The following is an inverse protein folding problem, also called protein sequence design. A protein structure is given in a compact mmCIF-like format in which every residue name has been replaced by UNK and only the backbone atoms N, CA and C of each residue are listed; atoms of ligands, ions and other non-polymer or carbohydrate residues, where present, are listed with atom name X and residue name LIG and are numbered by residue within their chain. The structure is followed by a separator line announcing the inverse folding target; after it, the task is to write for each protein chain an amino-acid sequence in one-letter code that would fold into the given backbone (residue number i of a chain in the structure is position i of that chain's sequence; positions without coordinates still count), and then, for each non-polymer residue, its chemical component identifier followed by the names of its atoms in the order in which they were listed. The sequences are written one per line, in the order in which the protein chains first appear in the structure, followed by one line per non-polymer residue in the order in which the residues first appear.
data_IF_002456312410
#
_entry.id   IF_002456312410
#
_cell.length_a   1.000
_cell.length_b   1.000
_cell.length_c   1.000
_cell.angle_alpha   90.00
_cell.angle_beta   90.00
_cell.angle_gamma   90.00
#
_symmetry.space_group_name_H-M   'P 1'
#
loop_
_entity.id
_entity.type
_entity.pdbx_description
1 polymer ?
#
# COMPACT_ATOMS: atom_id res chain seq x y z
N UNK A 1 12.91 -5.92 15.24
CA UNK A 1 13.87 -4.35 15.09
C UNK A 1 13.17 -3.29 14.27
N UNK A 2 13.68 -3.77 13.03
CA UNK A 2 13.73 -2.92 11.72
C UNK A 2 12.09 -2.28 11.69
N UNK A 3 11.03 -2.94 11.43
CA UNK A 3 9.77 -2.87 11.39
C UNK A 3 9.17 -2.15 12.28
N UNK A 4 9.46 -2.00 13.40
CA UNK A 4 9.81 -1.34 14.52
C UNK A 4 9.86 0.26 14.78
N UNK A 5 11.28 0.00 14.24
CA UNK A 5 11.74 1.56 13.96
C UNK A 5 10.99 2.40 13.08
N UNK A 6 10.67 1.55 11.96
CA UNK A 6 9.39 2.38 10.76
C UNK A 6 8.01 2.72 11.39
N UNK A 7 8.10 1.67 12.19
CA UNK A 7 6.48 2.31 12.78
C UNK A 7 6.25 3.52 13.34
N UNK A 8 7.49 3.72 14.37
CA UNK A 8 7.69 4.58 15.14
C UNK A 8 7.94 5.80 14.28
N UNK A 9 8.48 5.60 12.97
CA UNK A 9 9.00 6.75 12.04
C UNK A 9 10.52 7.29 12.40
N UNK A 10 11.52 6.27 13.03
CA UNK A 10 12.82 6.42 13.59
C UNK A 10 13.01 6.00 12.35
N UNK A 11 13.51 6.72 11.27
CA UNK A 11 13.88 6.28 10.50
C UNK A 11 15.82 6.23 10.13
N UNK A 12 16.37 7.21 10.87
CA UNK A 12 17.42 7.04 10.75
C UNK A 12 17.65 5.96 11.33
N UNK A 13 17.19 5.25 12.43
CA UNK A 13 17.97 3.70 13.07
C UNK A 13 17.48 2.97 12.56
N UNK A 14 16.05 3.06 11.49
CA UNK A 14 15.79 1.78 11.06
C UNK A 14 17.23 1.87 9.72
N UNK A 15 17.51 3.07 8.91
CA UNK A 15 18.29 2.71 8.05
C UNK A 15 19.60 2.49 8.52
N UNK A 16 20.04 2.83 9.92
CA UNK A 16 21.83 1.92 10.51
C UNK A 16 21.68 0.51 10.10
N UNK A 17 20.41 0.71 11.25
CA UNK A 17 20.33 -1.18 10.99
C UNK A 17 20.22 -1.58 10.14
N UNK A 18 19.50 -1.41 9.00
CA UNK A 18 19.36 -1.96 7.39
C UNK A 18 21.09 -2.03 6.56
N UNK A 19 21.91 -0.80 7.00
CA UNK A 19 23.19 -0.85 6.28
C UNK A 19 23.77 -1.78 7.08
N UNK A 20 23.73 -2.26 8.35
CA UNK A 20 24.74 -3.05 8.96
C UNK A 20 24.05 -4.50 8.68
N UNK A 21 22.44 -5.23 8.52
CA UNK A 21 22.27 -5.77 7.64
C UNK A 21 23.26 -6.37 6.78
N UNK A 22 22.64 -5.28 5.30
CA UNK A 22 23.04 -5.53 4.03
C UNK A 22 24.76 -5.86 4.22
N UNK A 23 25.61 -5.04 5.09
CA UNK A 23 26.76 -5.20 4.89
C UNK A 23 27.51 -6.82 5.38
N UNK A 24 26.31 -7.00 5.94
CA UNK A 24 26.72 -8.74 7.00
C UNK A 24 25.93 -9.67 5.56
N UNK A 25 25.19 -9.51 4.34
CA UNK A 25 24.68 -10.06 3.64
C UNK A 25 24.09 -9.68 2.88
N UNK A 26 25.06 -8.99 1.60
CA UNK A 26 24.74 -8.05 0.65
C UNK A 26 23.71 -8.92 -0.50
N UNK A 27 23.76 -9.84 -0.73
CA UNK A 27 22.75 -10.67 -1.98
C UNK A 27 21.42 -10.94 -1.65
N UNK A 28 21.38 -10.52 0.23
CA UNK A 28 19.52 -10.45 0.36
C UNK A 28 18.62 -9.85 0.10
N UNK A 29 17.81 -10.22 -0.92
CA UNK A 29 16.91 -9.48 -1.58
C UNK A 29 16.15 -8.89 -0.61
N UNK A 30 15.25 -9.32 0.23
CA UNK A 30 14.50 -9.01 1.26
C UNK A 30 15.08 -7.52 1.99
N UNK A 31 16.30 -7.79 2.31
CA UNK A 31 17.10 -6.64 3.14
C UNK A 31 17.46 -5.45 2.26
N UNK A 32 18.01 -5.18 0.85
CA UNK A 32 17.45 -4.46 0.58
C UNK A 32 16.66 -3.75 -0.15
N UNK A 33 15.46 -5.01 -0.62
CA UNK A 33 13.82 -4.48 -0.61
C UNK A 33 13.45 -3.49 -0.09
N UNK A 34 13.67 -3.76 1.47
CA UNK A 34 13.30 -3.24 2.39
C UNK A 34 13.12 -2.20 2.98
N UNK A 35 14.95 -1.68 2.46
CA UNK A 35 15.51 -0.26 2.54
C UNK A 35 15.00 0.40 1.43
N UNK A 36 15.11 -0.14 0.18
CA UNK A 36 14.23 0.33 -0.89
C UNK A 36 12.86 1.18 -0.11
N UNK A 37 11.91 0.36 0.34
CA UNK A 37 10.95 1.06 1.02
C UNK A 37 11.14 1.88 1.99
N UNK A 38 11.61 1.62 3.28
CA UNK A 38 12.58 2.60 3.97
C UNK A 38 12.65 4.20 3.38
N UNK A 39 13.13 3.82 2.22
CA UNK A 39 14.04 5.31 1.78
C UNK A 39 12.70 6.10 1.14
N UNK A 40 11.39 4.86 0.66
CA UNK A 40 10.37 5.65 0.10
C UNK A 40 9.61 6.03 1.25
N UNK A 41 9.55 5.60 2.45
CA UNK A 41 8.37 5.90 3.68
C UNK A 41 8.88 7.64 3.72
N UNK A 42 10.13 7.32 4.29
CA UNK A 42 10.94 8.48 4.94
C UNK A 42 11.10 9.94 4.43
N UNK A 43 11.55 9.62 3.09
CA UNK A 43 11.91 10.78 2.43
C UNK A 43 11.39 10.95 1.30
N UNK A 44 10.34 10.30 0.67
CA UNK A 44 10.10 10.00 -0.59
C UNK A 44 11.10 9.56 -2.18
N UNK A 45 11.76 8.93 -1.22
CA UNK A 45 12.83 9.33 -2.40
C UNK A 45 12.67 7.15 -2.84
N UNK A 46 12.64 7.31 -4.46
CA UNK A 46 12.21 6.21 -5.30
C UNK A 46 13.57 5.45 -5.70
N UNK A 47 14.54 6.43 -5.63
CA UNK A 47 15.84 6.18 -5.89
C UNK A 47 16.57 4.80 -5.42
N UNK A 48 16.63 4.36 -4.12
CA UNK A 48 17.16 3.55 -3.76
C UNK A 48 16.13 1.84 -4.03
N UNK A 49 14.92 2.09 -4.01
CA UNK A 49 13.99 1.18 -4.77
C UNK A 49 14.20 0.71 -5.98
N UNK A 50 14.31 1.91 -6.44
CA UNK A 50 14.31 1.60 -8.15
C UNK A 50 16.02 1.10 -8.76
N UNK A 51 17.09 0.96 -7.53
CA UNK A 51 17.75 0.13 -7.77
C UNK A 51 18.22 -1.65 -7.43
N UNK A 52 16.90 -1.67 -6.38
CA UNK A 52 16.61 -3.41 -6.18
C UNK A 52 15.65 -3.96 -6.62
N UNK A 53 14.60 -3.52 -7.39
CA UNK A 53 13.89 -3.76 -7.90
C UNK A 53 14.19 -4.26 -9.35
N UNK A 54 14.55 -3.61 -10.03
CA UNK A 54 14.59 -4.03 -12.01
C UNK A 54 15.51 -4.24 -11.91
N UNK A 55 16.30 -4.66 -10.57
CA UNK A 55 18.35 -5.65 -10.63
C UNK A 55 17.85 -7.77 -10.78
N UNK A 56 16.43 -7.78 -10.31
CA UNK A 56 16.56 -8.94 -10.08
C UNK A 56 15.52 -9.57 -11.65
N UNK A 57 15.61 -10.41 -12.15
CA UNK A 57 15.06 -11.57 -13.29
C UNK A 57 13.61 -11.67 -12.73
N UNK A 58 12.71 -11.17 -13.95
CA UNK A 58 11.14 -11.36 -13.42
C UNK A 58 11.08 -13.29 -13.58
N UNK A 59 11.50 -13.81 -13.75
CA UNK A 59 11.65 -15.15 -14.08
C UNK A 59 11.71 -15.85 -12.90
N UNK A 60 12.94 -15.53 -12.39
CA UNK A 60 13.09 -15.74 -10.73
C UNK A 60 12.03 -15.11 -9.83
N UNK A 61 10.75 -14.63 -9.52
CA UNK A 61 9.61 -14.01 -9.04
C UNK A 61 8.37 -14.93 -8.85
N UNK A 62 8.27 -15.77 -8.62
CA UNK A 62 7.57 -16.95 -8.71
C UNK A 62 5.87 -16.68 -7.34
N UNK A 63 6.37 -15.74 -6.34
CA UNK A 63 5.91 -15.17 -5.46
C UNK A 63 4.85 -13.81 -5.97
N UNK A 64 5.79 -13.36 -6.78
CA UNK A 64 5.25 -12.16 -6.91
C UNK A 64 5.86 -10.48 -6.44
N UNK A 65 6.64 -10.76 -5.32
CA UNK A 65 7.10 -9.69 -4.38
C UNK A 65 7.59 -8.98 -5.81
N UNK A 66 9.17 -8.96 -6.44
CA UNK A 66 9.55 -8.30 -7.32
C UNK A 66 8.55 -7.52 -8.21
N UNK A 67 7.85 -8.22 -9.05
CA UNK A 67 6.44 -7.14 -9.54
C UNK A 67 5.76 -6.48 -9.31
N UNK A 68 5.82 -6.97 -7.97
CA UNK A 68 4.59 -5.74 -7.19
C UNK A 68 5.53 -4.74 -6.70
N UNK A 69 6.22 -5.06 -6.44
CA UNK A 69 7.60 -3.56 -5.64
C UNK A 69 7.81 -2.66 -7.34
N UNK A 70 7.85 -3.03 -8.58
CA UNK A 70 8.36 -2.61 -9.48
C UNK A 70 6.64 -1.82 -10.17
N UNK A 71 5.66 -2.45 -10.12
CA UNK A 71 4.51 -2.03 -10.30
C UNK A 71 4.64 -0.95 -9.62
N UNK A 72 4.15 -1.05 -7.84
CA UNK A 72 4.54 0.33 -7.00
C UNK A 72 4.79 0.84 -7.46
N UNK A 73 6.50 1.26 -7.31
CA UNK A 73 7.27 1.93 -7.75
C UNK A 73 6.81 2.99 -9.05
N UNK A 74 6.54 2.38 -10.40
CA UNK A 74 6.08 2.76 -11.21
C UNK A 74 5.22 3.51 -11.32
N UNK A 75 4.14 3.12 -10.51
CA UNK A 75 2.99 3.73 -10.20
C UNK A 75 3.00 5.17 -9.06
N UNK A 76 4.07 4.80 -8.16
CA UNK A 76 3.99 6.07 -7.33
C UNK A 76 5.14 7.53 -8.34
N UNK A 77 6.06 6.75 -9.32
CA UNK A 77 6.52 7.69 -10.71
C UNK A 77 5.02 8.14 -11.71
N UNK A 78 3.76 7.89 -11.63
CA UNK A 78 3.23 8.12 -12.76
C UNK A 78 2.99 7.03 -13.97
N UNK A 79 4.13 6.23 -14.26
CA UNK A 79 4.67 5.92 -15.23
C UNK A 79 3.36 4.80 -15.31
N UNK A 80 2.27 4.67 -15.77
CA UNK A 80 1.40 3.60 -15.64
C UNK A 80 1.02 2.59 -17.25
N UNK A 81 1.78 3.16 -18.06
CA UNK A 81 1.99 1.91 -18.96
C UNK A 81 3.15 0.68 -18.73
N UNK A 82 4.11 1.42 -17.93
CA UNK A 82 5.14 0.71 -17.63
C UNK A 82 4.85 -0.19 -16.52
N UNK A 83 3.86 0.14 -15.48
CA UNK A 83 3.50 -0.41 -14.45
C UNK A 83 2.46 -1.47 -14.94
N UNK A 84 1.54 -1.79 -16.37
CA UNK A 84 0.95 -2.75 -16.83
C UNK A 84 1.51 -3.47 -17.43
N UNK A 85 3.01 -2.79 -18.17
CA UNK A 85 3.78 -4.14 -18.60
C UNK A 85 4.45 -4.71 -17.58
N UNK A 86 4.48 -4.27 -16.47
CA UNK A 86 5.35 -5.53 -15.54
C UNK A 86 4.50 -6.45 -14.85
N UNK A 87 2.88 -5.82 -14.93
CA UNK A 87 1.73 -6.89 -14.16
C UNK A 87 1.65 -7.98 -15.73
N UNK A 88 1.70 -7.63 -16.35
CA UNK A 88 1.41 -8.17 -17.82
C UNK A 88 2.61 -9.56 -17.85
N UNK A 89 3.67 -9.27 -17.17
CA UNK A 89 4.75 -10.57 -17.48
C UNK A 89 4.73 -11.17 -16.79
N UNK A 90 3.76 -11.12 -15.30
CA UNK A 90 3.64 -11.84 -14.14
C UNK A 90 2.56 -13.03 -14.54
N UNK A 91 2.75 -14.49 -14.27
CA UNK A 91 1.90 -15.22 -14.55
C UNK A 91 0.81 -15.59 -13.84
N UNK A 92 1.50 -15.44 -12.30
CA UNK A 92 0.46 -15.73 -11.20
C UNK A 92 -1.26 -15.04 -10.91
N UNK A 93 -1.87 -15.46 -10.06
CA UNK A 93 -2.96 -14.74 -10.17
C UNK A 93 -2.65 -13.53 -8.80
N UNK A 94 -1.98 -14.14 -7.83
CA UNK A 94 -2.13 -13.52 -7.13
C UNK A 94 -0.61 -13.00 -6.29
N UNK A 95 -0.41 -11.66 -5.44
CA UNK A 95 1.55 -11.68 -5.51
C UNK A 95 1.33 -11.29 -4.10
N UNK A 96 2.42 -11.89 -3.49
CA UNK A 96 2.85 -11.11 -2.43
C UNK A 96 3.14 -9.75 -2.21
N UNK A 97 2.62 -8.87 -0.64
CA UNK A 97 2.69 -7.84 -0.68
C UNK A 97 3.63 -7.49 0.65
N UNK A 98 3.19 -5.86 0.84
CA UNK A 98 3.63 -5.99 2.84
C UNK A 98 3.50 -6.32 3.88
N UNK A 99 1.87 -7.04 3.29
CA UNK A 99 0.38 -7.42 4.29
C UNK A 99 0.58 -8.71 4.25
N UNK A 100 -0.50 -9.37 5.29
CA UNK A 100 -0.64 -10.65 5.11
C UNK A 100 -1.73 -11.37 4.02
N UNK A 101 -2.34 -10.65 3.12
CA UNK A 101 -3.31 -10.57 1.79
C UNK A 101 -2.36 -10.72 1.03
N UNK A 102 -2.58 -11.30 0.05
CA UNK A 102 -1.94 -11.41 -0.98
C UNK A 102 -2.52 -10.79 -1.83
N UNK A 103 -2.21 -9.95 -2.95
CA UNK A 103 -2.88 -8.76 -3.85
C UNK A 103 -3.17 -9.70 -4.96
N UNK A 104 -4.57 -9.48 -6.04
CA UNK A 104 -4.59 -9.76 -7.22
C UNK A 104 -4.44 -8.91 -7.89
N UNK A 105 -3.41 -10.00 -9.28
CA UNK A 105 -2.77 -9.21 -9.71
C UNK A 105 -4.08 -8.07 -10.74
N UNK A 106 -5.37 -8.45 -10.50
CA UNK A 106 -6.10 -7.79 -11.56
C UNK A 106 -6.63 -6.42 -10.74
N UNK A 107 -6.44 -6.72 -9.18
CA UNK A 107 -6.48 -5.53 -8.67
C UNK A 107 -5.86 -3.92 -8.89
N UNK A 108 -4.45 -4.22 -9.15
CA UNK A 108 -3.61 -3.50 -9.23
C UNK A 108 -3.45 -2.76 -10.50
N UNK A 109 -3.71 -3.91 -11.83
CA UNK A 109 -3.96 -3.31 -12.93
C UNK A 109 -4.78 -2.52 -13.03
N UNK A 110 -6.58 -2.98 -12.47
CA UNK A 110 -7.94 -2.07 -12.10
C UNK A 110 -7.56 -0.42 -11.64
N UNK A 111 -6.75 -0.70 -10.92
CA UNK A 111 -6.22 0.80 -10.46
C UNK A 111 -5.72 1.59 -10.61
N UNK A 112 -4.59 1.21 -11.96
CA UNK A 112 -3.86 1.27 -12.52
C UNK A 112 -4.47 2.41 -13.62
N UNK A 113 -5.60 1.54 -14.16
CA UNK A 113 -6.48 1.98 -15.34
C UNK A 113 -7.54 3.03 -15.13
N UNK A 114 -8.01 3.01 -13.38
CA UNK A 114 -8.89 4.01 -13.11
C UNK A 114 -8.16 5.36 -12.89
N UNK A 115 -6.50 5.04 -12.15
CA UNK A 115 -5.56 6.49 -12.34
C UNK A 115 -5.12 7.02 -13.66
N UNK A 116 -5.83 6.16 -15.15
CA UNK A 116 -5.31 6.57 -16.58
C UNK A 116 -7.03 7.13 -16.68
N UNK A 117 -7.66 7.12 -15.81
CA UNK A 117 -9.27 7.55 -16.41
C UNK A 117 -9.82 6.76 -17.26
N UNK A 118 -9.62 5.52 -17.80
CA UNK A 118 -9.60 4.18 -18.34
C UNK A 118 -10.78 3.21 -17.35
N UNK A 119 -11.90 3.98 -17.00
CA UNK A 119 -12.28 3.13 -16.38
C UNK A 119 -13.49 1.89 -17.02
N UNK A 120 -13.53 2.01 -18.56
CA UNK A 120 -14.02 0.79 -19.29
C UNK A 120 -12.90 -0.72 -19.03
N UNK A 121 -11.81 -0.25 -19.04
CA UNK A 121 -10.71 -1.21 -18.67
C UNK A 121 -10.76 -1.99 -17.41
N UNK A 122 -11.18 -0.77 -16.78
CA UNK A 122 -10.69 -0.98 -15.40
C UNK A 122 -12.07 -1.93 -14.81
N UNK A 123 -12.79 -1.72 -14.93
CA UNK A 123 -14.39 -2.62 -14.55
C UNK A 123 -13.65 -4.22 -14.82
N UNK A 124 -13.63 -4.80 -15.82
CA UNK A 124 -13.62 -6.26 -15.73
C UNK A 124 -12.20 -6.87 -14.74
N UNK A 125 -11.20 -6.06 -14.51
CA UNK A 125 -9.67 -6.47 -14.09
C UNK A 125 -10.66 -6.37 -12.47
N UNK A 126 -11.04 -5.39 -12.11
CA UNK A 126 -11.40 -5.15 -10.48
C UNK A 126 -12.54 -6.11 -10.25
N UNK A 127 -13.64 -6.17 -11.14
CA UNK A 127 -14.88 -7.93 -11.31
C UNK A 127 -13.80 -8.73 -10.98
N UNK A 128 -12.71 -9.05 -11.48
CA UNK A 128 -12.04 -10.21 -11.47
C UNK A 128 -11.40 -10.12 -10.31
N UNK A 129 -10.62 -9.20 -9.81
CA UNK A 129 -10.33 -9.08 -8.62
C UNK A 129 -10.78 -9.33 -6.96
N UNK A 130 -12.51 -8.78 -7.49
CA UNK A 130 -13.19 -9.13 -6.23
C UNK A 130 -13.55 -10.24 -5.99
N UNK A 131 -14.14 -11.23 -7.09
CA UNK A 131 -14.16 -13.23 -7.12
C UNK A 131 -12.97 -13.71 -6.75
N UNK A 132 -11.60 -12.96 -6.71
CA UNK A 132 -10.37 -13.54 -6.07
C UNK A 132 -10.29 -13.31 -4.89
N UNK A 133 -10.49 -12.36 -4.08
CA UNK A 133 -10.50 -11.60 -3.10
C UNK A 133 -12.09 -12.45 -2.20
N UNK A 134 -12.96 -12.40 -2.61
CA UNK A 134 -13.76 -13.52 -2.02
C UNK A 134 -13.11 -14.92 -1.84
N UNK A 135 -12.51 -15.68 -2.53
CA UNK A 135 -11.95 -17.16 -2.42
C UNK A 135 -10.85 -16.42 -1.47
N UNK A 136 -10.27 -15.66 -1.19
CA UNK A 136 -9.59 -15.42 -0.31
C UNK A 136 -9.69 -15.33 1.14
N UNK A 137 -10.89 -14.27 1.39
CA UNK A 137 -11.59 -14.43 2.55
C UNK A 137 -12.62 -15.62 2.78
N UNK A 138 -13.11 -16.26 1.79
CA UNK A 138 -13.56 -17.99 2.05
C UNK A 138 -12.18 -18.76 2.65
N UNK A 139 -11.01 -18.96 2.24
CA UNK A 139 -10.20 -19.64 2.73
C UNK A 139 -9.62 -19.26 4.11
N UNK A 140 -9.55 -17.74 4.65
CA UNK A 140 -9.45 -17.34 5.94
C UNK A 140 -10.63 -15.76 6.21
N UNK A 141 -11.31 -16.45 6.77
CA UNK A 141 -12.19 -15.28 7.22
C UNK A 141 -12.39 -14.37 7.92
N UNK A 142 -11.50 -14.75 9.03
CA UNK A 142 -11.26 -13.41 10.28
C UNK A 142 -9.90 -12.71 9.58
N UNK A 143 -9.23 -12.68 8.11
CA UNK A 143 -7.85 -12.66 8.40
C UNK A 143 -8.19 -10.68 8.15
N UNK A 144 -7.71 -10.06 8.99
CA UNK A 144 -7.87 -8.52 8.65
C UNK A 144 -7.28 -7.95 7.24
N UNK A 145 -6.51 -8.10 6.81
CA UNK A 145 -5.73 -7.47 5.93
C UNK A 145 -6.39 -8.59 4.36
N UNK A 146 -7.48 -9.62 4.44
CA UNK A 146 -8.55 -9.62 3.22
C UNK A 146 -9.17 -8.93 3.28
N UNK A 147 -9.75 -8.79 4.84
CA UNK A 147 -11.00 -7.85 4.55
C UNK A 147 -10.44 -6.68 4.08
N UNK A 148 -9.67 -6.06 4.24
CA UNK A 148 -8.96 -4.52 3.73
C UNK A 148 -8.89 -4.69 2.49
N UNK A 149 -8.47 -5.64 1.94
CA UNK A 149 -8.10 -5.67 0.46
C UNK A 149 -9.42 -5.60 -0.64
N UNK A 150 -10.37 -6.80 0.37
CA UNK A 150 -11.48 -6.50 -0.29
C UNK A 150 -12.44 -4.99 -0.27
N UNK A 151 -12.61 -4.76 1.02
CA UNK A 151 -13.20 -3.47 1.06
C UNK A 151 -12.27 -2.63 0.18
N UNK A 152 -10.94 -2.22 -0.19
CA UNK A 152 -10.40 -1.55 -1.25
C UNK A 152 -10.91 -1.74 -2.87
N UNK A 153 -10.75 -3.12 -2.93
CA UNK A 153 -11.67 -3.95 -4.56
C UNK A 153 -12.81 -2.75 -4.57
N UNK A 154 -13.89 -3.18 -3.45
CA UNK A 154 -15.21 -2.84 -3.42
C UNK A 154 -15.33 -1.20 -3.31
N UNK A 155 -14.58 -0.40 -2.80
CA UNK A 155 -14.46 1.00 -3.17
C UNK A 155 -14.31 1.15 -4.51
N UNK A 156 -13.13 0.95 -4.94
CA UNK A 156 -13.01 1.03 -6.89
C UNK A 156 -14.11 0.43 -7.55
N UNK A 157 -14.61 -0.25 -7.09
CA UNK A 157 -15.92 -0.67 -7.99
C UNK A 157 -17.14 0.03 -7.79
N UNK A 158 -16.87 1.14 -6.64
CA UNK A 158 -17.96 2.48 -6.57
C UNK A 158 -18.97 1.37 -5.82
N UNK A 159 -18.67 0.46 -4.68
CA UNK A 159 -19.57 -0.28 -3.95
C UNK A 159 -19.56 0.08 -2.27
N UNK A 160 -20.01 1.54 -2.20
CA UNK A 160 -19.51 2.03 -0.93
C UNK A 160 -19.78 1.51 0.53
N UNK A 161 -20.68 1.06 0.34
CA UNK A 161 -21.36 0.49 1.46
C UNK A 161 -21.05 -0.92 2.11
N UNK A 162 -20.88 -1.61 1.35
CA UNK A 162 -20.26 -3.05 1.21
C UNK A 162 -18.48 -2.25 1.36
N UNK A 163 -18.03 -1.76 0.84
CA UNK A 163 -16.52 -1.27 0.83
C UNK A 163 -16.22 -0.76 2.48
N UNK A 164 -16.60 0.33 2.70
CA UNK A 164 -16.84 0.81 4.26
C UNK A 164 -17.41 -0.53 5.63
N UNK A 165 -17.66 -1.22 5.22
CA UNK A 165 -18.40 -2.29 5.90
C UNK A 165 -16.79 -3.29 6.02
N UNK A 166 -16.57 -3.92 5.24
CA UNK A 166 -15.52 -4.53 4.66
C UNK A 166 -14.05 -3.87 5.73
N UNK A 167 -14.25 -2.62 5.54
CA UNK A 167 -12.79 -1.94 6.00
C UNK A 167 -12.99 -1.88 7.41
N UNK A 168 -13.89 -1.71 7.68
CA UNK A 168 -14.14 -1.57 9.38
C UNK A 168 -14.06 -3.12 10.18
N UNK A 169 -14.49 -4.09 9.26
CA UNK A 169 -14.32 -5.54 9.91
C UNK A 169 -12.51 -5.89 9.78
N UNK A 170 -11.87 -5.13 9.14
CA UNK A 170 -10.88 -5.42 9.12
C UNK A 170 -10.20 -4.75 10.35
N UNK A 171 -10.65 -3.57 10.70
CA UNK A 171 -9.84 -2.68 11.83
C UNK A 171 -10.53 -3.83 12.99
N UNK A 172 -11.93 -3.88 13.27
CA UNK A 172 -12.42 -5.25 14.48
C UNK A 172 -11.66 -6.37 14.22
N UNK A 173 -11.31 -7.18 13.49
CA UNK A 173 -10.28 -8.16 13.38
C UNK A 173 -8.61 -8.06 14.24
N UNK A 174 -8.48 -6.92 13.73
CA UNK A 174 -6.92 -6.50 14.54
C UNK A 174 -7.17 -5.14 14.60
N UNK A 175 -7.19 -5.03 15.99
CA UNK A 175 -7.40 -3.53 16.58
C UNK A 175 -6.11 -2.98 17.13
N UNK A 176 -5.70 -1.47 16.67
CA UNK A 176 -4.44 -1.41 16.96
C UNK A 176 -3.90 -1.37 18.20
N UNK A 177 -4.97 -1.57 19.53
CA UNK A 177 -3.97 -2.36 20.65
C UNK A 177 -3.58 -3.13 21.17
N UNK A 178 -4.30 -4.36 20.10
CA UNK A 178 -3.63 -5.55 20.14
C UNK A 178 -2.60 -6.15 19.27
N UNK A 179 -2.43 -5.10 17.78
CA UNK A 179 -1.04 -5.00 17.26
C UNK A 179 -0.79 -3.92 17.01
N UNK A 180 -0.45 -3.23 17.60
CA UNK A 180 0.44 -1.32 17.19
C UNK A 180 1.47 -1.37 16.04
N UNK A 181 1.48 -2.67 15.38
CA UNK A 181 2.30 -2.41 14.34
C UNK A 181 1.75 -3.12 13.01
N UNK A 182 0.60 -3.99 13.26
CA UNK A 182 0.32 -4.39 11.78
C UNK A 182 -1.37 -3.90 11.68
N UNK A 183 -1.98 -3.44 12.90
CA UNK A 183 -3.39 -3.21 13.29
C UNK A 183 -3.15 -1.37 12.44
N UNK A 184 -2.43 -0.58 12.17
CA UNK A 184 -2.49 0.21 11.55
C UNK A 184 -3.04 0.26 10.30
N UNK A 185 -2.26 -0.53 9.55
CA UNK A 185 -2.50 -0.97 8.33
C UNK A 185 -4.29 -1.64 8.09
N UNK A 186 -4.87 -1.66 8.40
CA UNK A 186 -6.12 -2.08 8.47
C UNK A 186 -6.92 -0.19 8.76
N UNK A 187 -6.82 0.11 9.58
CA UNK A 187 -7.03 1.46 10.02
C UNK A 187 -6.57 2.68 8.63
N UNK A 188 -5.85 2.37 8.17
CA UNK A 188 -4.99 3.02 7.02
C UNK A 188 -5.92 2.44 5.79
N UNK A 189 -6.05 1.38 5.22
CA UNK A 189 -6.69 0.50 4.37
C UNK A 189 -8.73 1.46 4.86
N UNK A 190 -9.05 1.57 5.39
CA UNK A 190 -10.11 2.13 6.05
C UNK A 190 -10.05 3.77 5.99
N UNK A 191 -9.02 4.57 6.34
CA UNK A 191 -9.19 5.51 5.38
C UNK A 191 -8.87 5.64 3.91
N UNK A 192 -8.51 5.19 3.09
CA UNK A 192 -8.09 5.14 2.01
C UNK A 192 -9.62 4.99 1.07
N UNK A 193 -10.31 3.62 1.75
CA UNK A 193 -11.43 3.74 1.21
C UNK A 193 -12.31 4.87 1.66
N UNK A 194 -12.42 5.52 2.56
CA UNK A 194 -13.25 6.61 2.81
C UNK A 194 -13.09 7.92 2.03
N UNK A 195 -11.66 7.65 1.46
CA UNK A 195 -10.97 8.70 0.44
C UNK A 195 -11.72 8.49 -0.93
N UNK A 196 -11.67 7.24 -1.26
CA UNK A 196 -12.61 6.62 -2.77
C UNK A 196 -14.10 6.83 -2.62
N UNK A 197 -14.70 6.67 -1.52
CA UNK A 197 -16.12 7.04 -1.76
C UNK A 197 -16.58 7.90 -1.12
N UNK A 198 -15.62 9.29 -1.11
CA UNK A 198 -16.02 10.27 -0.75
C UNK A 198 -15.88 11.18 0.61
N UNK A 199 -16.39 9.58 1.84
CA UNK A 199 -16.00 9.86 3.06
C UNK A 199 -15.07 10.81 3.86
N UNK A 200 -14.54 12.41 3.06
CA UNK A 200 -13.50 12.94 3.54
C UNK A 200 -13.28 13.02 4.65
N UNK A 201 -14.53 13.29 5.49
CA UNK A 201 -14.57 13.76 7.03
C UNK A 201 -13.83 12.76 7.97
N UNK A 202 -14.40 11.03 7.47
CA UNK A 202 -13.74 10.09 8.44
C UNK A 202 -12.60 9.46 7.73
N UNK A 203 -12.09 10.09 6.38
CA UNK A 203 -10.70 9.88 5.69
C UNK A 203 -10.01 10.41 6.59
N UNK A 204 -9.87 12.26 6.73
CA UNK A 204 -9.47 13.07 7.70
C UNK A 204 -9.18 12.96 8.81
N UNK A 205 -10.02 12.45 9.42
CA UNK A 205 -10.44 11.69 11.03
C UNK A 205 -9.32 10.65 11.19
N UNK A 206 -9.44 9.64 10.22
CA UNK A 206 -8.28 8.69 10.44
C UNK A 206 -7.01 8.70 9.85
N UNK A 207 -6.26 9.37 9.06
CA UNK A 207 -5.20 9.86 8.69
C UNK A 207 -4.85 10.58 10.12
N UNK A 208 -5.44 11.33 10.59
CA UNK A 208 -4.79 12.67 11.46
C UNK A 208 -4.60 11.60 12.83
N UNK A 209 -5.42 10.81 13.40
CA UNK A 209 -5.13 9.59 13.97
C UNK A 209 -3.79 8.83 13.53
N UNK A 210 -3.84 8.01 12.43
CA UNK A 210 -2.34 7.47 12.13
C UNK A 210 -1.03 8.09 12.21
N UNK A 211 -1.10 9.54 12.10
CA UNK A 211 -0.05 10.42 11.91
C UNK A 211 0.18 10.46 13.56
N UNK A 212 -0.38 10.61 14.35
CA UNK A 212 -0.39 10.83 16.03
C UNK A 212 0.06 9.28 16.59
N UNK A 213 -0.41 8.23 15.85
CA UNK A 213 0.34 6.70 16.48
C UNK A 213 1.50 6.23 15.62
N UNK A 214 1.99 5.11 16.22
CA UNK A 214 2.82 4.38 15.53
C UNK A 214 1.95 3.88 13.86
N UNK A 215 2.78 4.25 12.80
CA UNK A 215 1.87 3.52 11.68
C UNK A 215 3.16 3.50 10.39
N UNK A 216 2.88 3.25 9.42
CA UNK A 216 3.57 2.96 8.51
C UNK A 216 3.32 4.14 7.34
N UNK A 217 1.98 4.86 7.67
CA UNK A 217 1.85 6.48 7.06
C UNK A 217 2.49 7.52 7.30
N UNK A 218 3.47 8.23 6.09
CA UNK A 218 3.77 9.27 6.47
C UNK A 218 3.29 10.65 5.23
N UNK A 219 3.86 11.66 5.72
CA UNK A 219 3.99 12.94 4.83
C UNK A 219 4.06 12.59 3.08
N UNK A 220 6.07 12.40 3.29
CA UNK A 220 5.94 11.53 1.63
C UNK A 220 5.39 10.92 1.27
N UNK A 221 4.62 9.78 2.04
CA UNK A 221 3.52 8.90 1.50
C UNK A 221 2.57 9.45 0.63
N UNK A 222 2.14 10.31 1.95
CA UNK A 222 0.97 11.25 1.87
C UNK A 222 0.70 11.58 0.01
N UNK A 223 1.93 12.34 0.11
CA UNK A 223 1.97 13.37 -0.99
C UNK A 223 2.32 12.43 -2.64
N UNK A 224 3.23 11.38 -2.11
CA UNK A 224 3.72 10.71 -3.48
C UNK A 224 2.42 9.78 -3.97
N UNK A 225 1.86 8.87 -2.93
CA UNK A 225 0.64 7.90 -3.50
C UNK A 225 -0.76 8.57 -4.70
N UNK A 226 -1.17 7.88 -5.22
CA UNK A 226 -2.18 7.90 -6.09
C UNK A 226 -3.31 7.62 -5.29
N UNK A 227 -3.48 6.76 -4.49
CA UNK A 227 -4.31 6.88 -3.50
C UNK A 227 -5.11 7.79 -2.72
N UNK A 228 -4.31 8.84 -2.73
CA UNK A 228 -4.74 10.03 -1.70
C UNK A 228 -4.97 11.22 -2.91
N UNK A 229 -4.92 10.81 -4.01
CA UNK A 229 -5.23 11.91 -5.18
C UNK A 229 -6.68 12.90 -4.64
N UNK A 230 -7.98 12.10 -4.57
CA UNK A 230 -9.71 12.33 -4.13
C UNK A 230 -9.13 13.48 -3.03
N UNK A 231 -8.05 13.29 -2.14
CA UNK A 231 -7.82 14.52 -0.94
C UNK A 231 -7.26 15.37 -1.40
N UNK A 232 -6.71 15.83 -2.61
CA UNK A 232 -5.41 16.78 -2.93
C UNK A 232 -6.05 18.12 -2.98
N UNK A 233 -7.26 18.08 -2.64
CA UNK A 233 -7.87 19.29 -3.56
C UNK A 233 -9.04 19.91 -2.11
N UNK A 234 -8.80 19.23 -1.14
CA UNK A 234 -9.44 19.63 -0.13
C UNK A 234 -8.36 20.26 0.96
N UNK A 235 -8.58 21.80 1.21
CA UNK A 235 -8.36 22.41 2.05
C UNK A 235 -7.17 21.64 3.37
N UNK A 236 -8.12 20.70 4.02
CA UNK A 236 -7.61 19.88 5.25
C UNK A 236 -6.25 19.17 4.94
N UNK A 237 -5.88 18.19 3.70
CA UNK A 237 -4.62 18.20 3.06
C UNK A 237 -3.67 18.24 3.34
N UNK A 238 -3.86 19.83 3.03
CA UNK A 238 -2.42 20.91 3.44
C UNK A 238 -2.33 21.15 4.88
N UNK A 239 -3.39 21.68 5.42
CA UNK A 239 -3.16 21.19 6.89
C UNK A 239 -2.63 19.69 7.42
N UNK A 240 -3.03 19.25 7.26
CA UNK A 240 -2.53 17.44 7.84
C UNK A 240 -0.93 17.87 7.32
N UNK A 241 -0.64 18.04 6.21
CA UNK A 241 0.81 18.32 6.00
C UNK A 241 1.44 19.10 6.62
N UNK A 242 0.63 20.22 6.64
CA UNK A 242 1.54 21.44 7.77
C UNK A 242 2.11 20.89 9.55
N UNK A 243 1.04 19.71 9.74
CA UNK A 243 0.81 19.80 10.96
C UNK A 243 1.65 18.60 11.20
N UNK A 244 2.51 17.51 10.47
CA UNK A 244 2.91 16.63 10.32
C UNK A 244 4.48 16.49 10.00
N UNK A 245 4.31 17.14 9.09
CA UNK A 245 5.71 17.65 8.09
C UNK A 245 6.98 17.93 8.75
N UNK A 246 7.95 17.85 8.59
CA UNK A 246 9.14 18.12 9.03
C UNK A 246 9.64 19.50 9.53
N UNK A 247 9.37 20.17 10.64
CA UNK A 247 9.26 21.21 10.99
C UNK A 247 10.64 21.61 10.33
N UNK A 248 10.50 22.81 9.65
CA UNK A 248 12.03 24.04 9.37
C UNK A 248 12.79 24.03 10.74
#
# INVERSE_FOLDING_TARGET
LCFSYIAQRNFETADKFLDSAIAASPQAFQLRALKGFTAVLWKGDLGPAKKVFPSTPLESDPEGLITWGRAWILTLERKFPEALQVLERFRGETMFTTTTAPAPKAFLAGLIHLLQGDKTKAQPELEHARLISEKLLREAPEDSARHAQHGLILAALGQKQEAIAEGKRAVELLPESQDALDGPHATAALAEIYAWTGEFDEAFRLLDHLFAVPSNLTVPMLKLDPAWDPLRQDPRYQALIDKYGPKN
#
